data_IF_233441803432
#
_entry.id   IF_233441803432
#
_cell.length_a   1.000
_cell.length_b   1.000
_cell.length_c   1.000
_cell.angle_alpha   90.00
_cell.angle_beta   90.00
_cell.angle_gamma   90.00
#
_symmetry.space_group_name_H-M   'P 1'
#
loop_
_entity.id
_entity.type
_entity.pdbx_description
1 polymer ?
#
# COMPACT_ATOMS: atom_id res chain seq x y z
N UNK A 1 -12.89 -10.36 6.40
CA UNK A 1 -11.35 -9.12 7.17
C UNK A 1 -11.27 -9.59 8.50
N UNK A 2 -12.38 -9.95 9.66
CA UNK A 2 -11.40 -10.48 11.16
C UNK A 2 -10.53 -11.29 10.79
N UNK A 3 -10.21 -11.98 10.33
CA UNK A 3 -9.77 -13.88 9.92
C UNK A 3 -8.29 -12.54 9.51
N UNK A 4 -8.57 -11.57 8.58
CA UNK A 4 -6.83 -11.02 8.37
C UNK A 4 -6.12 -9.95 9.27
N UNK A 5 -6.87 -9.81 10.24
CA UNK A 5 -6.33 -9.10 11.43
C UNK A 5 -7.49 -7.54 11.39
N UNK A 6 -8.49 -7.21 10.54
CA UNK A 6 -8.89 -6.07 10.16
C UNK A 6 -10.21 -6.23 10.88
N UNK A 7 -10.36 -5.26 12.20
CA UNK A 7 -10.61 -5.03 13.17
C UNK A 7 -12.17 -4.39 13.03
N UNK A 8 -11.68 -3.45 12.46
CA UNK A 8 -13.13 -2.42 11.45
C UNK A 8 -13.13 -1.92 10.26
N UNK A 9 -14.02 -2.17 9.00
CA UNK A 9 -13.93 -1.74 7.73
C UNK A 9 -15.41 -1.50 6.90
N UNK A 10 -15.05 -0.31 6.23
CA UNK A 10 -16.26 0.26 5.50
C UNK A 10 -16.05 -0.33 4.43
N UNK A 11 -16.93 -0.47 3.42
CA UNK A 11 -17.08 -1.55 1.94
C UNK A 11 -17.12 -0.15 1.19
N UNK A 12 -16.90 0.92 0.06
CA UNK A 12 -17.46 1.76 -0.55
C UNK A 12 -17.34 1.03 -2.10
N UNK A 13 -18.18 0.56 -2.20
CA UNK A 13 -18.89 -0.64 -3.70
C UNK A 13 -18.19 0.95 -5.07
N UNK A 14 -17.64 0.13 -6.03
CA UNK A 14 -17.64 0.96 -7.14
C UNK A 14 -19.05 1.05 -7.76
N UNK A 15 -19.20 1.67 -8.36
CA UNK A 15 -20.28 1.94 -9.59
C UNK A 15 -19.68 0.96 -10.94
N UNK A 16 -20.95 0.05 -11.72
CA UNK A 16 -20.36 -0.66 -13.00
C UNK A 16 -20.11 0.74 -14.10
N UNK A 17 -20.69 2.25 -13.78
CA UNK A 17 -20.20 2.78 -14.65
C UNK A 17 -18.36 3.38 -14.99
N UNK A 18 -17.94 3.10 -13.88
CA UNK A 18 -16.25 3.34 -13.31
C UNK A 18 -15.57 2.36 -14.48
N UNK A 19 -15.81 1.41 -14.71
CA UNK A 19 -15.50 0.17 -15.29
C UNK A 19 -14.67 0.55 -16.69
N UNK A 20 -14.98 1.36 -17.23
CA UNK A 20 -14.16 1.19 -18.87
C UNK A 20 -13.06 2.28 -18.92
N UNK A 21 -12.47 2.40 -17.63
CA UNK A 21 -11.06 3.31 -18.53
C UNK A 21 -10.52 3.51 -16.58
N UNK A 22 -9.56 3.20 -16.63
CA UNK A 22 -8.47 3.34 -15.55
C UNK A 22 -8.54 4.44 -15.18
N UNK A 23 -8.63 6.05 -15.90
CA UNK A 23 -8.92 7.39 -15.43
C UNK A 23 -10.28 7.21 -14.42
N UNK A 24 -11.22 6.84 -15.75
CA UNK A 24 -12.91 6.62 -14.75
C UNK A 24 -13.28 6.11 -13.42
N UNK A 25 -12.07 4.80 -13.29
CA UNK A 25 -11.85 4.03 -11.90
C UNK A 25 -11.47 4.79 -10.92
N UNK A 26 -10.27 5.31 -11.35
CA UNK A 26 -9.62 6.61 -10.36
C UNK A 26 -10.49 7.70 -9.70
N UNK A 27 -11.11 8.25 -10.28
CA UNK A 27 -12.27 9.04 -10.59
C UNK A 27 -13.27 8.64 -9.44
N UNK A 28 -13.83 7.86 -9.68
CA UNK A 28 -14.96 6.83 -8.51
C UNK A 28 -14.26 6.54 -7.34
N UNK A 29 -13.37 5.79 -7.14
CA UNK A 29 -12.12 5.77 -5.97
C UNK A 29 -11.67 7.29 -5.24
N UNK A 30 -11.31 7.98 -6.32
CA UNK A 30 -11.31 9.50 -5.37
C UNK A 30 -12.87 10.23 -4.72
N UNK A 31 -13.57 10.08 -6.01
CA UNK A 31 -15.22 10.68 -5.11
C UNK A 31 -15.49 9.83 -3.69
N UNK A 32 -15.00 8.64 -3.79
CA UNK A 32 -15.71 7.81 -2.70
C UNK A 32 -14.79 8.49 -0.97
N UNK A 33 -13.10 8.31 -1.42
CA UNK A 33 -12.42 8.94 -0.59
C UNK A 33 -12.77 10.27 0.20
N UNK A 34 -13.10 11.25 -1.07
CA UNK A 34 -13.50 12.32 -0.53
C UNK A 34 -15.10 12.46 -0.29
N UNK A 35 -15.85 11.93 -0.26
CA UNK A 35 -17.12 11.32 0.64
C UNK A 35 -16.81 11.09 1.45
N UNK A 36 -15.92 9.79 2.32
CA UNK A 36 -15.30 9.77 3.50
C UNK A 36 -14.78 10.65 4.54
N UNK A 37 -14.13 11.78 3.83
CA UNK A 37 -13.52 12.80 3.63
C UNK A 37 -14.01 14.00 4.63
N UNK A 38 -15.38 13.76 4.06
CA UNK A 38 -16.73 14.57 4.42
C UNK A 38 -17.34 14.46 5.36
N UNK A 39 -16.93 13.22 5.75
CA UNK A 39 -18.05 12.49 6.90
C UNK A 39 -17.10 13.11 8.34
N UNK A 40 -15.99 12.46 7.98
CA UNK A 40 -14.81 12.25 8.85
C UNK A 40 -13.91 12.92 8.55
N UNK A 41 -14.20 14.24 8.48
CA UNK A 41 -12.83 15.65 8.77
C UNK A 41 -11.37 15.08 9.34
N UNK A 42 -11.59 14.62 10.37
CA UNK A 42 -10.88 14.20 11.68
C UNK A 42 -9.52 13.23 11.33
N UNK A 43 -10.50 12.64 10.36
CA UNK A 43 -9.24 11.48 10.18
C UNK A 43 -7.79 11.88 8.96
N UNK A 44 -7.12 11.08 9.05
CA UNK A 44 -6.09 11.00 8.14
C UNK A 44 -6.22 10.22 6.66
N UNK A 45 -5.74 9.93 5.85
CA UNK A 45 -6.12 8.90 4.52
C UNK A 45 -4.80 8.39 4.55
N UNK A 46 -4.13 7.38 4.14
CA UNK A 46 -3.48 6.52 3.91
C UNK A 46 -3.96 5.23 2.73
N UNK A 47 -3.43 5.81 1.79
CA UNK A 47 -3.47 5.12 0.55
C UNK A 47 -2.75 4.02 -0.13
N UNK A 48 -3.59 2.76 -0.08
CA UNK A 48 -2.73 1.05 -0.26
C UNK A 48 -3.15 1.00 -1.39
N UNK A 49 -2.31 0.07 -2.20
CA UNK A 49 -2.97 -0.34 -3.93
C UNK A 49 -1.60 -0.94 -3.83
N UNK A 50 -1.64 -1.21 -5.56
CA UNK A 50 -0.83 -2.45 -6.25
C UNK A 50 -0.56 -1.73 -7.90
N UNK A 51 0.86 -1.47 -8.45
CA UNK A 51 0.82 -1.11 -9.28
C UNK A 51 0.10 -1.77 -11.01
N UNK A 52 -0.33 -2.85 -10.43
CA UNK A 52 -0.67 -3.72 -11.72
C UNK A 52 -2.01 -2.80 -12.58
N UNK A 53 -2.83 -2.16 -11.89
CA UNK A 53 -4.12 -1.44 -12.39
C UNK A 53 -3.75 0.10 -12.13
N UNK A 54 -5.05 0.64 -11.86
CA UNK A 54 -5.03 1.90 -11.45
C UNK A 54 -4.77 2.72 -10.37
N UNK A 55 -4.46 1.97 -9.60
CA UNK A 55 -4.25 2.71 -7.56
C UNK A 55 -2.97 3.84 -7.84
N UNK A 56 -2.12 3.26 -8.77
CA UNK A 56 -0.83 4.46 -8.87
C UNK A 56 -1.67 5.67 -8.99
N UNK A 57 -2.11 5.74 -9.99
CA UNK A 57 -3.41 7.00 -10.48
C UNK A 57 -4.16 7.60 -9.25
N UNK A 58 -4.92 6.58 -8.63
CA UNK A 58 -5.50 7.12 -7.52
C UNK A 58 -4.91 7.27 -6.89
N UNK A 59 -3.87 6.90 -5.88
CA UNK A 59 -2.92 7.40 -4.64
C UNK A 59 -2.49 8.64 -5.65
N UNK A 60 -2.08 9.12 -6.55
CA UNK A 60 -1.55 10.04 -6.96
C UNK A 60 -2.73 11.29 -6.76
N UNK A 61 -3.82 10.66 -7.51
CA UNK A 61 -4.83 11.81 -7.33
C UNK A 61 -5.42 12.44 -5.80
N UNK A 62 -5.29 11.14 -5.10
CA UNK A 62 -5.63 11.01 -3.62
C UNK A 62 -4.98 12.31 -2.89
N UNK A 63 -3.25 12.11 -3.11
CA UNK A 63 -2.66 13.13 -2.72
C UNK A 63 -2.56 14.47 -2.86
N UNK A 64 -3.07 14.62 -4.75
CA UNK A 64 -3.03 15.99 -4.92
C UNK A 64 -3.87 16.96 -4.38
N UNK A 65 -5.43 15.93 -3.85
CA UNK A 65 -6.86 16.74 -3.71
C UNK A 65 -6.30 16.59 -2.13
N UNK A 66 -5.87 15.69 -1.75
CA UNK A 66 -5.78 15.88 -0.21
C UNK A 66 -4.50 16.11 0.55
N UNK A 67 -3.47 16.68 -0.02
CA UNK A 67 -1.72 16.91 0.18
C UNK A 67 -1.76 16.88 2.01
N UNK A 68 -2.59 17.32 3.07
CA UNK A 68 -2.56 17.77 4.40
C UNK A 68 -2.87 16.68 5.15
N UNK A 69 -4.17 15.44 4.51
CA UNK A 69 -4.78 14.74 4.97
C UNK A 69 -4.31 13.49 5.12
N UNK A 70 -3.43 13.28 3.49
CA UNK A 70 -2.82 11.95 2.69
C UNK A 70 -1.35 12.46 3.54
N UNK A 71 -0.95 11.73 4.27
CA UNK A 71 0.24 11.81 4.38
C UNK A 71 1.67 10.71 3.78
N UNK A 72 0.99 9.48 3.10
CA UNK A 72 1.84 8.76 2.29
C UNK A 72 0.34 7.67 1.42
N UNK A 73 1.14 7.78 0.36
CA UNK A 73 0.87 6.75 -0.40
C UNK A 73 1.66 5.46 -0.53
N UNK A 74 0.99 3.99 -0.32
CA UNK A 74 1.83 2.82 -0.60
C UNK A 74 1.80 2.15 -1.63
N UNK A 75 2.34 1.92 -2.41
CA UNK A 75 2.31 1.20 -4.30
C UNK A 75 2.62 -0.16 -3.50
N UNK A 76 2.27 -1.71 -3.27
CA UNK A 76 2.30 -2.57 -3.99
C UNK A 76 3.11 -3.10 -4.94
N UNK A 77 4.86 -3.40 -5.49
CA UNK A 77 5.02 -3.33 -6.86
C UNK A 77 4.71 -4.49 -7.07
N UNK A 78 4.16 -5.09 -8.42
CA UNK A 78 3.46 -5.90 -9.46
C UNK A 78 3.95 -5.97 -10.52
N UNK A 79 4.69 -5.34 -10.88
CA UNK A 79 5.55 -4.79 -12.37
C UNK A 79 6.75 -4.13 -12.10
N UNK A 80 7.56 -4.44 -11.48
CA UNK A 80 9.31 -4.25 -11.39
C UNK A 80 9.27 -2.74 -11.34
N UNK A 81 8.64 -1.83 -11.41
CA UNK A 81 8.57 -0.05 -11.49
C UNK A 81 10.18 -0.27 -11.49
N UNK A 82 10.93 0.64 -12.19
CA UNK A 82 12.33 1.09 -12.45
C UNK A 82 12.57 2.31 -11.30
N UNK A 83 13.89 1.53 -10.54
CA UNK A 83 14.19 2.96 -9.69
C UNK A 83 14.37 4.46 -9.77
N UNK A 84 14.36 4.59 -11.32
CA UNK A 84 14.25 5.89 -11.00
C UNK A 84 12.73 6.40 -11.22
N UNK A 85 11.76 6.01 -10.94
CA UNK A 85 10.47 6.08 -10.81
C UNK A 85 10.17 6.12 -9.71
N UNK A 86 10.70 5.12 -8.90
CA UNK A 86 10.14 4.80 -7.79
C UNK A 86 10.49 6.14 -6.98
N UNK A 87 11.83 6.42 -7.24
CA UNK A 87 12.41 7.51 -6.89
C UNK A 87 11.65 8.84 -6.82
N UNK A 88 11.29 9.30 -8.14
CA UNK A 88 10.63 10.03 -8.77
C UNK A 88 9.14 10.47 -7.54
N UNK A 89 8.60 8.86 -7.52
CA UNK A 89 7.14 9.28 -7.45
C UNK A 89 7.27 8.80 -5.67
N UNK A 90 8.53 8.90 -5.00
CA UNK A 90 8.79 8.52 -3.68
C UNK A 90 8.74 10.22 -2.82
N UNK A 91 9.45 10.78 -3.82
CA UNK A 91 9.72 13.02 -3.85
C UNK A 91 8.28 13.13 -3.55
N UNK A 92 7.07 13.08 -4.24
CA UNK A 92 5.43 12.99 -4.24
C UNK A 92 4.47 12.34 -3.47
N UNK A 93 5.47 11.64 -2.11
CA UNK A 93 5.19 11.10 -1.02
C UNK A 93 4.25 9.82 -1.66
N UNK A 94 4.44 9.06 -2.91
CA UNK A 94 3.99 7.83 -3.31
C UNK A 94 5.45 6.87 -3.09
N UNK A 95 5.23 5.90 -2.25
CA UNK A 95 5.72 5.21 -2.11
C UNK A 95 6.13 3.88 -2.50
N UNK A 96 6.93 3.12 -3.31
CA UNK A 96 6.61 2.08 -4.08
C UNK A 96 7.72 1.45 -3.75
N UNK A 97 7.04 0.08 -3.04
CA UNK A 97 7.55 -1.05 -2.33
C UNK A 97 7.22 -2.27 -2.48
N UNK A 98 8.20 -3.43 -2.53
CA UNK A 98 8.08 -4.66 -2.85
C UNK A 98 7.33 -5.74 -1.68
N UNK A 99 7.40 -5.45 -0.47
CA UNK A 99 6.81 -5.63 0.58
C UNK A 99 5.98 -4.67 1.53
N UNK A 100 4.91 -5.35 2.15
CA UNK A 100 4.36 -4.70 3.23
C UNK A 100 5.47 -4.48 4.74
N UNK A 101 6.67 -5.27 4.78
CA UNK A 101 7.39 -5.33 5.69
C UNK A 101 7.93 -3.44 5.77
N UNK A 102 8.41 -3.46 3.84
CA UNK A 102 9.37 -2.51 3.63
C UNK A 102 7.91 -1.36 3.46
N UNK A 103 6.58 -1.24 3.45
CA UNK A 103 5.71 -0.43 4.00
C UNK A 103 5.85 -0.02 5.44
N UNK A 104 5.79 -0.80 5.85
CA UNK A 104 5.47 -0.57 7.51
C UNK A 104 6.89 0.24 7.97
N UNK A 105 8.29 -0.05 7.58
CA UNK A 105 9.20 0.33 7.79
C UNK A 105 9.39 2.09 7.34
N UNK A 106 8.79 2.68 6.34
CA UNK A 106 8.68 3.62 5.77
C UNK A 106 7.68 4.49 6.58
N UNK A 107 6.21 3.73 6.62
CA UNK A 107 4.96 4.17 7.92
C UNK A 107 5.57 4.57 9.48
N UNK A 108 6.52 3.81 9.73
CA UNK A 108 7.48 4.28 11.45
C UNK A 108 7.99 4.98 11.22
N UNK A 109 8.84 5.24 9.89
CA UNK A 109 9.72 6.82 9.92
C UNK A 109 9.09 8.43 9.64
N UNK A 110 7.58 7.99 9.17
CA UNK A 110 7.04 9.02 8.81
C UNK A 110 5.68 9.12 10.05
N UNK A 111 6.42 8.29 11.23
CA UNK A 111 5.12 8.30 12.48
C UNK A 111 3.84 7.86 12.23
N UNK A 112 3.42 6.89 11.33
CA UNK A 112 2.28 6.61 11.29
C UNK A 112 2.11 5.00 11.97
N UNK A 113 2.80 4.46 12.22
CA UNK A 113 2.97 3.43 12.69
C UNK A 113 3.77 3.07 13.89
N UNK A 114 4.23 2.19 14.97
CA UNK A 114 4.81 2.15 16.00
C UNK A 114 5.71 1.41 15.55
N UNK A 115 6.98 1.00 16.30
CA UNK A 115 7.91 0.33 16.23
C UNK A 115 7.56 -1.58 16.17
N UNK A 116 6.83 -2.05 17.64
CA UNK A 116 5.57 -2.89 18.05
C UNK A 116 4.76 -2.95 16.34
N UNK A 117 4.23 -1.96 15.51
CA UNK A 117 3.48 -2.48 14.46
C UNK A 117 3.94 -2.96 13.55
N UNK A 118 5.33 -2.28 13.40
CA UNK A 118 6.56 -2.72 12.03
C UNK A 118 7.01 -4.24 12.82
N UNK A 119 7.06 -4.62 13.98
CA UNK A 119 7.57 -6.45 14.66
C UNK A 119 6.12 -6.70 13.83
N UNK A 120 5.01 -6.46 14.45
CA UNK A 120 4.08 -7.76 14.11
C UNK A 120 3.87 -7.73 12.73
N UNK A 121 3.99 -6.71 11.85
CA UNK A 121 3.91 -6.75 9.63
C UNK A 121 5.25 -7.68 9.78
N UNK A 122 6.62 -7.60 10.50
CA UNK A 122 7.64 -8.56 10.14
C UNK A 122 7.52 -10.33 10.57
N UNK A 123 6.88 -10.51 11.81
CA UNK A 123 6.12 -11.50 12.45
C UNK A 123 4.81 -12.39 11.00
N UNK A 124 3.96 -12.07 11.09
CA UNK A 124 3.31 -12.44 10.19
C UNK A 124 3.08 -12.67 8.55
N UNK A 125 4.40 -11.46 8.13
CA UNK A 125 5.14 -11.38 6.83
C UNK A 125 5.59 -13.15 6.88
N UNK A 126 6.41 -13.38 7.81
CA UNK A 126 7.51 -14.42 7.86
C UNK A 126 6.40 -15.56 8.12
N UNK A 127 5.52 -15.73 8.51
CA UNK A 127 5.05 -16.73 9.07
C UNK A 127 3.63 -17.30 7.98
N UNK A 128 3.62 -16.03 6.94
CA UNK A 128 2.24 -16.19 5.84
C UNK A 128 3.30 -16.87 4.72
N UNK A 129 5.12 -16.36 4.74
CA UNK A 129 5.88 -17.47 3.73
C UNK A 129 5.54 -18.78 3.71
N UNK A 130 5.45 -19.55 4.95
CA UNK A 130 5.70 -20.54 5.28
C UNK A 130 4.30 -21.17 4.90
N UNK A 131 3.13 -20.61 4.68
CA UNK A 131 1.93 -21.03 3.78
C UNK A 131 1.60 -20.75 2.68
N UNK A 132 2.78 -20.40 1.91
CA UNK A 132 2.57 -19.99 0.25
C UNK A 132 2.47 -21.37 -0.70
N UNK A 133 1.96 -21.71 -1.42
CA UNK A 133 1.75 -22.80 -2.14
C UNK A 133 2.86 -22.30 -3.60
N UNK A 134 4.05 -22.16 -3.26
CA UNK A 134 5.36 -21.89 -4.25
C UNK A 134 5.22 -22.41 -5.77
N UNK A 135 5.00 -21.60 -6.63
CA UNK A 135 5.51 -23.01 -7.62
C UNK A 135 6.54 -23.16 -8.52
N UNK A 136 7.33 -22.56 -7.78
CA UNK A 136 9.06 -23.19 -7.95
C UNK A 136 9.82 -22.68 -6.54
N UNK A 137 10.65 -23.48 -6.67
CA UNK A 137 12.06 -23.50 -5.33
C UNK A 137 12.67 -21.61 -5.61
N UNK A 138 12.77 -21.37 -6.95
CA UNK A 138 13.28 -20.39 -7.29
C UNK A 138 12.77 -19.29 -7.00
N UNK A 139 11.24 -18.96 -7.25
CA UNK A 139 10.40 -18.16 -7.02
C UNK A 139 10.34 -17.85 -5.20
N UNK A 140 9.99 -18.83 -4.47
CA UNK A 140 10.23 -19.30 -3.09
C UNK A 140 11.62 -18.61 -2.66
N UNK A 141 12.31 -18.72 -3.04
CA UNK A 141 13.80 -17.66 -2.83
C UNK A 141 13.92 -16.94 -3.20
N UNK A 142 13.68 -16.34 -4.33
CA UNK A 142 13.43 -14.65 -4.61
C UNK A 142 12.63 -14.23 -3.79
N UNK A 143 11.54 -14.31 -3.47
CA UNK A 143 10.38 -13.51 -2.51
C UNK A 143 11.16 -13.70 -1.03
N UNK A 144 11.99 -14.94 -0.60
CA UNK A 144 11.90 -14.87 0.63
C UNK A 144 13.27 -13.82 0.53
N UNK A 145 14.49 -13.85 -0.29
CA UNK A 145 15.87 -12.80 -0.38
C UNK A 145 14.57 -11.46 -0.23
N UNK A 146 14.06 -10.61 -1.29
CA UNK A 146 13.17 -9.52 -0.64
C UNK A 146 12.64 -9.10 0.32
N UNK A 147 11.55 -10.18 1.09
CA UNK A 147 11.25 -9.91 2.15
C UNK A 147 12.54 -10.43 3.45
N UNK A 148 13.49 -10.74 3.55
CA UNK A 148 14.79 -10.37 4.34
C UNK A 148 15.78 -9.26 4.08
N UNK A 149 15.63 -8.76 3.25
CA UNK A 149 16.31 -7.69 3.16
C UNK A 149 15.28 -6.16 3.66
N UNK A 150 14.27 -6.04 3.13
CA UNK A 150 13.33 -5.56 4.09
C UNK A 150 13.17 -5.63 5.21
N UNK A 151 13.14 -6.88 6.16
CA UNK A 151 13.13 -6.91 7.65
C UNK A 151 14.44 -6.36 8.06
N UNK A 152 15.96 -6.76 7.27
CA UNK A 152 16.72 -5.83 7.87
C UNK A 152 17.14 -4.66 7.61
N UNK A 153 16.47 -4.12 6.69
CA UNK A 153 16.04 -2.28 6.45
C UNK A 153 15.52 -2.03 7.40
N UNK A 154 14.57 -2.54 7.91
CA UNK A 154 13.27 -2.14 9.33
C UNK A 154 14.11 -2.42 10.65
N UNK A 155 15.11 -2.94 10.57
CA UNK A 155 16.16 -2.95 11.75
C UNK A 155 16.21 -4.01 12.94
N UNK A 156 15.03 -5.58 12.37
CA UNK A 156 14.85 -6.22 12.50
C UNK A 156 15.52 -7.26 12.41
#
# INVERSE_FOLDING_TARGET
LRKAGVASSSVLAGGLAHLHTKDAMADGKLANISHYRRLFPEYGVVFVGDSGQGDVLVGQRVREAHPEACPAVFIHDVVATPLEERTRRAGLGLHIVDTYVGAAAIAHGLGLVSGEGVARVVDETIAALDEVAWESPQQEAATREIVLRDVEAAGR
#
